data_IF_601321643603
#
_entry.id   IF_601321643603
#
_cell.length_a   1.000
_cell.length_b   1.000
_cell.length_c   1.000
_cell.angle_alpha   90.00
_cell.angle_beta   90.00
_cell.angle_gamma   90.00
#
_symmetry.space_group_name_H-M   'P 1'
#
loop_
_entity.id
_entity.type
_entity.pdbx_description
1 polymer ?
#
# COMPACT_ATOMS: atom_id res chain seq x y z
N UNK A 1 6.72 14.82 -15.39
CA UNK A 1 7.74 15.79 -14.78
C UNK A 1 7.27 15.65 -13.57
N UNK A 2 6.05 15.24 -12.97
CA UNK A 2 5.74 15.14 -11.61
C UNK A 2 5.98 15.05 -10.56
N UNK A 3 7.54 14.19 -10.71
CA UNK A 3 8.05 13.52 -9.59
C UNK A 3 9.41 14.29 -9.08
N UNK A 4 9.75 15.90 -10.06
CA UNK A 4 10.86 16.42 -9.70
C UNK A 4 10.49 17.31 -8.61
N UNK A 5 12.37 16.92 -7.43
CA UNK A 5 12.07 17.90 -6.72
C UNK A 5 11.54 17.31 -5.46
N UNK A 6 10.71 16.21 -5.57
CA UNK A 6 10.20 15.43 -4.01
C UNK A 6 11.04 13.93 -3.87
N UNK A 7 10.90 13.75 -2.59
CA UNK A 7 11.14 11.60 -2.72
C UNK A 7 9.84 11.19 -3.48
N UNK A 8 10.15 9.62 -4.00
CA UNK A 8 9.13 9.07 -4.96
C UNK A 8 9.56 7.69 -4.15
N UNK A 9 8.73 7.00 -3.36
CA UNK A 9 8.88 5.58 -2.95
C UNK A 9 8.41 4.65 -3.95
N UNK A 10 9.13 3.53 -4.62
CA UNK A 10 8.74 2.63 -5.49
C UNK A 10 9.12 1.63 -4.83
N UNK A 11 8.32 0.44 -4.37
CA UNK A 11 8.77 -1.22 -3.85
C UNK A 11 7.84 -1.94 -5.46
N UNK A 12 8.85 -2.70 -5.43
CA UNK A 12 8.50 -3.62 -6.80
C UNK A 12 8.98 -4.93 -6.10
N UNK A 13 8.07 -5.70 -6.49
CA UNK A 13 7.62 -7.34 -6.50
C UNK A 13 8.23 -7.61 -8.08
N UNK A 14 9.00 -8.28 -8.23
CA UNK A 14 9.19 -9.07 -9.40
C UNK A 14 10.04 -10.55 -9.33
N UNK A 15 8.99 -11.38 -9.72
CA UNK A 15 9.12 -12.95 -9.68
C UNK A 15 10.40 -13.29 -11.52
N UNK A 16 11.24 -13.25 -11.41
CA UNK A 16 11.44 -13.64 -12.73
C UNK A 16 11.37 -15.04 -13.41
N UNK A 17 10.69 -15.33 -14.39
CA UNK A 17 10.18 -16.08 -15.13
C UNK A 17 10.54 -16.07 -16.46
N UNK A 18 10.88 -16.71 -17.21
CA UNK A 18 10.61 -17.07 -18.93
C UNK A 18 9.29 -17.52 -19.17
N UNK A 19 8.68 -18.57 -18.10
CA UNK A 19 7.02 -18.92 -18.76
C UNK A 19 6.30 -18.27 -18.26
N UNK A 20 4.63 -18.68 -18.53
CA UNK A 20 3.59 -18.11 -17.60
C UNK A 20 3.42 -17.69 -16.23
N UNK A 21 4.58 -17.97 -15.22
CA UNK A 21 4.74 -18.19 -13.72
C UNK A 21 5.64 -17.07 -13.08
N UNK A 22 5.82 -15.84 -14.72
CA UNK A 22 6.70 -14.70 -13.79
C UNK A 22 5.54 -13.64 -13.11
N UNK A 23 5.76 -12.74 -12.19
CA UNK A 23 5.02 -11.35 -12.00
C UNK A 23 6.27 -10.61 -11.85
N UNK A 24 5.11 -9.17 -11.99
CA UNK A 24 5.96 -7.47 -12.01
C UNK A 24 4.65 -7.08 -11.56
N UNK A 25 5.22 -6.46 -10.06
CA UNK A 25 3.98 -5.35 -9.59
C UNK A 25 4.80 -4.36 -8.99
N UNK A 26 4.37 -3.45 -9.41
CA UNK A 26 5.05 -2.31 -9.15
C UNK A 26 4.27 -1.01 -8.28
N UNK A 27 4.56 -0.86 -6.71
CA UNK A 27 3.55 0.85 -6.58
C UNK A 27 4.19 1.83 -6.26
N UNK A 28 3.84 2.87 -6.21
CA UNK A 28 4.53 4.65 -6.47
C UNK A 28 3.74 4.99 -5.49
N UNK A 29 4.66 5.23 -4.26
CA UNK A 29 3.90 6.50 -3.00
C UNK A 29 2.89 5.29 -2.80
N UNK A 30 2.82 3.84 -2.30
CA UNK A 30 2.09 3.03 -1.76
C UNK A 30 0.88 2.50 -2.91
N UNK A 31 0.67 3.11 -3.99
CA UNK A 31 -0.42 2.73 -4.87
C UNK A 31 0.23 1.89 -5.96
N UNK A 32 -0.66 0.57 -5.98
CA UNK A 32 -0.22 -0.52 -7.10
C UNK A 32 -0.57 0.37 -8.35
N UNK A 33 0.82 0.76 -9.23
CA UNK A 33 0.76 1.56 -10.78
C UNK A 33 0.50 0.40 -11.66
N UNK A 34 1.15 -0.45 -11.34
CA UNK A 34 1.50 -1.49 -12.59
C UNK A 34 1.42 -3.22 -12.34
N UNK A 35 0.86 -4.02 -12.48
CA UNK A 35 0.89 -5.20 -12.34
C UNK A 35 0.97 -6.09 -13.95
N UNK A 36 1.60 -7.27 -14.54
CA UNK A 36 1.76 -7.84 -15.11
C UNK A 36 2.10 -9.42 -14.39
N UNK A 37 1.55 -10.11 -14.85
CA UNK A 37 1.75 -11.50 -14.95
C UNK A 37 2.22 -11.98 -16.48
N UNK A 38 3.54 -13.49 -16.02
CA UNK A 38 4.21 -13.82 -17.50
C UNK A 38 5.40 -13.44 -17.84
N UNK A 39 5.62 -13.94 -19.06
CA UNK A 39 7.45 -14.06 -18.88
C UNK A 39 8.12 -12.73 -19.06
N UNK A 40 8.96 -12.69 -18.13
CA UNK A 40 9.61 -11.14 -17.70
C UNK A 40 11.46 -11.18 -17.97
N UNK A 41 11.71 -12.68 -18.11
CA UNK A 41 12.96 -12.27 -18.23
C UNK A 41 13.12 -13.29 -19.65
N UNK A 42 14.51 -13.81 -20.28
CA UNK A 42 14.89 -14.44 -20.92
C UNK A 42 15.57 -16.20 -20.63
N UNK A 43 15.27 -17.29 -21.38
CA UNK A 43 15.72 -18.52 -21.12
C UNK A 43 17.14 -18.05 -21.23
N UNK A 44 17.94 -18.23 -20.01
CA UNK A 44 18.99 -18.41 -19.94
C UNK A 44 19.72 -18.92 -17.93
N UNK A 45 20.69 -19.13 -18.09
CA UNK A 45 21.79 -19.44 -16.30
C UNK A 45 21.96 -18.63 -16.02
N UNK A 46 21.71 -17.26 -16.41
CA UNK A 46 22.23 -15.63 -15.54
C UNK A 46 21.78 -15.15 -14.37
N UNK A 47 19.81 -14.88 -14.99
CA UNK A 47 19.17 -14.33 -14.77
C UNK A 47 19.23 -12.45 -14.61
N UNK A 48 18.37 -11.93 -14.13
CA UNK A 48 18.36 -10.60 -14.25
C UNK A 48 19.42 -9.95 -12.74
N UNK A 49 19.97 -9.18 -12.90
CA UNK A 49 20.21 -8.33 -11.67
C UNK A 49 20.05 -7.03 -11.43
N UNK A 50 20.10 -6.64 -10.25
CA UNK A 50 19.29 -5.00 -9.99
C UNK A 50 20.70 -3.96 -10.29
N UNK A 51 20.53 -2.73 -10.57
CA UNK A 51 21.12 -1.66 -10.54
C UNK A 51 20.44 -0.11 -10.97
N UNK A 52 21.13 0.78 -9.55
CA UNK A 52 20.24 1.89 -9.49
C UNK A 52 21.05 2.83 -9.89
N UNK A 53 20.70 4.17 -10.28
CA UNK A 53 21.63 5.23 -10.48
C UNK A 53 20.97 5.87 -11.93
N UNK A 54 21.82 6.74 -12.61
CA UNK A 54 21.34 7.51 -14.02
C UNK A 54 22.42 6.76 -14.79
N UNK A 55 21.56 5.92 -15.97
CA UNK A 55 22.12 5.37 -16.42
C UNK A 55 21.80 6.23 -17.95
N UNK A 56 22.71 6.35 -18.90
CA UNK A 56 23.22 7.70 -19.74
C UNK A 56 23.81 7.37 -21.01
N UNK A 57 23.30 7.22 -22.59
CA UNK A 57 24.08 7.26 -23.72
C UNK A 57 24.23 8.23 -24.02
N UNK A 58 24.19 9.55 -23.91
CA UNK A 58 24.40 10.80 -24.53
C UNK A 58 25.37 11.78 -23.98
N UNK A 59 26.21 12.24 -24.01
CA UNK A 59 27.31 12.67 -23.16
C UNK A 59 27.41 14.28 -23.37
N UNK A 60 26.38 14.78 -24.19
CA UNK A 60 26.11 16.07 -24.36
C UNK A 60 25.19 16.92 -23.73
N UNK A 61 24.17 15.79 -23.05
CA UNK A 61 23.37 16.13 -22.19
C UNK A 61 23.23 16.96 -20.90
N UNK A 62 22.31 18.27 -20.81
CA UNK A 62 22.59 18.59 -19.13
C UNK A 62 22.88 17.98 -17.85
N UNK A 63 23.76 18.67 -17.10
CA UNK A 63 23.90 17.60 -15.66
C UNK A 63 22.48 17.36 -15.68
N UNK A 64 22.17 16.02 -15.18
CA UNK A 64 21.20 15.72 -14.11
C UNK A 64 21.93 14.98 -12.94
N UNK A 65 20.78 15.68 -11.50
CA UNK A 65 21.18 15.05 -10.12
C UNK A 65 20.12 14.16 -9.81
N UNK A 66 20.28 12.83 -9.25
CA UNK A 66 19.34 12.25 -8.68
C UNK A 66 19.51 12.03 -7.67
N UNK A 67 19.00 11.86 -6.31
CA UNK A 67 19.48 11.10 -5.34
C UNK A 67 18.02 10.01 -4.41
N UNK A 68 18.97 9.04 -4.03
CA UNK A 68 18.27 7.79 -3.86
C UNK A 68 18.42 7.55 -1.85
N UNK A 69 17.75 6.85 -1.83
CA UNK A 69 18.23 6.25 -0.64
C UNK A 69 17.02 5.41 0.10
N UNK A 70 16.99 4.60 1.16
CA UNK A 70 16.33 3.69 1.63
C UNK A 70 16.23 2.61 0.93
N UNK A 71 17.22 1.99 0.28
CA UNK A 71 17.76 0.58 -0.78
C UNK A 71 16.98 -0.64 0.39
N UNK A 72 15.97 -1.46 0.10
CA UNK A 72 15.79 -2.60 0.49
C UNK A 72 15.70 -3.60 -0.66
N UNK A 73 16.27 -5.07 0.18
CA UNK A 73 16.09 -5.74 -0.72
C UNK A 73 15.66 -7.09 0.02
N UNK A 74 14.57 -8.07 0.03
CA UNK A 74 13.64 -9.25 0.94
C UNK A 74 13.57 -9.84 -0.66
N UNK A 75 14.07 -11.12 -0.20
CA UNK A 75 13.37 -12.40 -1.13
C UNK A 75 13.52 -13.38 -0.16
N UNK A 76 12.63 -14.78 -1.11
CA UNK A 76 12.09 -15.98 -0.68
C UNK A 76 11.20 -15.78 -0.59
N UNK A 77 10.45 -17.37 0.32
CA UNK A 77 8.94 -17.43 0.25
C UNK A 77 7.91 -16.91 0.97
N UNK A 78 9.22 -15.98 2.33
CA UNK A 78 7.77 -15.43 2.99
C UNK A 78 8.40 -13.98 3.02
N UNK A 79 9.25 -13.27 2.04
CA UNK A 79 9.35 -11.98 1.42
C UNK A 79 7.73 -11.10 0.99
N UNK A 80 7.90 -10.25 1.68
CA UNK A 80 6.24 -8.95 1.48
C UNK A 80 6.51 -7.89 1.66
N UNK A 81 5.58 -7.12 0.92
CA UNK A 81 5.48 -5.60 0.77
C UNK A 81 6.34 -4.69 1.84
N UNK A 82 6.17 -5.02 3.34
CA UNK A 82 6.34 -4.57 4.01
C UNK A 82 8.10 -5.12 4.43
N UNK A 83 8.50 -5.59 4.00
CA UNK A 83 9.84 -5.60 3.99
C UNK A 83 10.90 -5.36 3.94
N UNK A 84 10.40 -4.55 2.74
CA UNK A 84 11.31 -3.28 1.72
C UNK A 84 10.29 -2.32 1.33
N UNK A 85 8.91 -1.83 2.13
CA UNK A 85 8.18 -0.30 2.26
C UNK A 85 9.21 0.39 2.64
N UNK A 86 9.35 1.58 2.41
CA UNK A 86 10.04 2.30 2.96
C UNK A 86 9.55 2.82 4.40
N UNK A 87 9.89 2.86 5.50
CA UNK A 87 9.14 3.20 6.17
C UNK A 87 8.82 5.15 6.38
N UNK A 88 7.80 5.18 6.95
CA UNK A 88 7.66 7.13 7.48
C UNK A 88 8.36 7.42 8.40
N UNK A 89 9.56 8.27 7.25
CA UNK A 89 10.31 9.16 8.12
C UNK A 89 10.09 10.21 8.47
N UNK A 90 9.08 9.90 9.75
CA UNK A 90 9.22 11.03 10.61
C UNK A 90 10.67 12.40 10.50
N UNK A 91 10.37 13.64 10.39
CA UNK A 91 11.54 14.59 10.51
C UNK A 91 12.13 14.14 11.45
N UNK A 92 13.46 14.38 11.69
CA UNK A 92 14.50 13.22 12.43
C UNK A 92 14.66 14.36 13.95
N UNK A 93 14.90 14.06 15.10
CA UNK A 93 15.10 14.42 16.15
C UNK A 93 16.19 13.13 16.77
N UNK A 94 17.69 13.16 17.14
CA UNK A 94 18.21 12.00 17.25
C UNK A 94 18.11 11.77 19.12
N UNK A 95 18.55 10.60 19.30
CA UNK A 95 19.29 10.31 21.23
C UNK A 95 18.45 10.05 21.85
N UNK A 96 18.35 8.88 22.53
CA UNK A 96 19.13 8.23 23.69
C UNK A 96 18.31 7.07 23.99
N UNK A 97 18.65 5.92 24.05
CA UNK A 97 18.57 4.98 25.16
C UNK A 97 16.91 5.05 26.18
N UNK A 98 16.72 4.30 27.16
CA UNK A 98 15.89 3.83 27.57
C UNK A 98 15.38 2.61 28.07
N UNK A 99 16.40 1.54 28.43
CA UNK A 99 15.18 0.02 28.94
C UNK A 99 14.88 0.56 29.96
N UNK A 100 13.94 -0.44 30.29
CA UNK A 100 12.78 -0.16 31.31
C UNK A 100 11.43 -1.36 30.98
N UNK A 101 11.66 -2.20 31.96
CA UNK A 101 10.97 -3.41 31.91
C UNK A 101 9.85 -3.30 33.29
N UNK A 102 8.83 -3.14 32.81
CA UNK A 102 7.88 -3.69 33.76
C UNK A 102 6.16 -4.09 33.14
N UNK A 103 5.83 -5.52 33.66
CA UNK A 103 4.72 -6.01 33.78
C UNK A 103 3.76 -5.13 33.65
N UNK A 104 2.75 -5.16 34.05
CA UNK A 104 1.61 -4.83 34.64
C UNK A 104 0.13 -5.24 33.89
N UNK A 105 -0.31 -6.76 34.55
CA UNK A 105 -1.35 -6.66 33.90
C UNK A 105 -3.15 -5.97 34.44
N UNK A 106 -3.61 -6.20 33.82
CA UNK A 106 -5.07 -5.22 33.88
C UNK A 106 -6.52 -6.00 33.62
N UNK A 107 -7.04 -6.86 33.60
CA UNK A 107 -8.35 -7.78 33.56
C UNK A 107 -9.51 -6.44 33.09
N UNK A 108 -10.32 -6.30 32.35
CA UNK A 108 -11.55 -5.21 32.10
C UNK A 108 -12.37 -6.48 31.32
N UNK A 109 -13.42 -6.65 31.60
CA UNK A 109 -14.39 -7.82 30.40
C UNK A 109 -15.52 -6.63 30.79
N UNK A 110 -15.89 -6.20 29.81
CA UNK A 110 -17.27 -5.63 29.21
C UNK A 110 -17.79 -6.05 27.56
N UNK A 111 -18.48 -6.99 27.80
CA UNK A 111 -19.71 -7.20 26.81
C UNK A 111 -20.67 -6.06 27.04
N UNK A 112 -21.33 -5.52 25.50
CA UNK A 112 -22.48 -6.20 25.16
C UNK A 112 -22.53 -5.89 23.51
N UNK A 113 -23.18 -6.72 22.77
CA UNK A 113 -24.26 -6.97 21.81
C UNK A 113 -23.76 -5.49 20.71
N UNK A 114 -24.59 -5.96 19.15
CA UNK A 114 -24.83 -6.75 18.11
C UNK A 114 -25.65 -6.20 17.43
N UNK A 115 -24.94 -6.87 16.08
CA UNK A 115 -26.35 -7.35 14.77
C UNK A 115 -25.10 -7.51 13.42
N UNK A 116 -25.21 -9.11 13.30
CA UNK A 116 -24.99 -9.53 12.11
C UNK A 116 -26.69 -9.65 11.49
N UNK A 117 -26.03 -9.12 9.95
CA UNK A 117 -26.94 -9.68 8.84
C UNK A 117 -26.29 -10.58 7.73
N UNK A 118 -26.28 -11.80 8.23
CA UNK A 118 -25.12 -12.27 6.76
C UNK A 118 -26.58 -13.31 6.08
N UNK A 119 -26.70 -12.86 5.09
CA UNK A 119 -27.67 -13.18 3.69
C UNK A 119 -27.38 -13.54 2.67
N UNK A 120 -26.24 -14.64 2.16
CA UNK A 120 -25.64 -14.73 0.71
C UNK A 120 -25.08 -13.85 -0.12
N UNK A 121 -23.95 -13.80 -0.70
CA UNK A 121 -23.05 -14.69 -1.26
C UNK A 121 -21.44 -14.96 -1.10
N UNK A 122 -21.14 -16.07 -0.53
CA UNK A 122 -19.54 -16.69 -0.10
C UNK A 122 -18.55 -16.69 -0.71
N UNK A 123 -18.42 -15.41 -1.14
CA UNK A 123 -16.87 -14.77 -2.44
C UNK A 123 -16.50 -13.46 -2.07
N UNK A 124 -17.68 -13.14 -1.43
CA UNK A 124 -17.18 -11.03 -1.16
C UNK A 124 -15.74 -10.84 -0.45
N UNK A 125 -15.12 -10.21 -0.68
CA UNK A 125 -13.88 -9.54 0.04
C UNK A 125 -13.35 -8.81 -0.34
N UNK A 126 -12.57 -7.45 0.65
CA UNK A 126 -12.05 -6.33 0.57
C UNK A 126 -10.81 -6.31 1.51
N UNK A 127 -10.17 -5.89 1.05
CA UNK A 127 -9.14 -5.65 1.82
C UNK A 127 -8.06 -3.89 1.57
N UNK A 128 -8.07 -3.18 2.04
CA UNK A 128 -7.27 -1.54 2.26
C UNK A 128 -6.03 -2.38 2.02
N UNK A 129 -5.35 -1.88 1.03
CA UNK A 129 -3.51 -2.30 1.39
C UNK A 129 -2.96 -0.76 2.28
N UNK A 130 -3.43 -0.54 3.04
CA UNK A 130 -3.20 -0.21 4.34
C UNK A 130 -2.88 -0.66 6.02
N UNK A 131 -1.65 -0.66 6.51
CA UNK A 131 -2.09 -0.94 8.02
C UNK A 131 -2.22 -0.53 9.31
N UNK A 132 -3.03 -1.03 9.65
CA UNK A 132 -3.38 -0.05 11.06
C UNK A 132 -2.45 0.70 12.28
N UNK A 133 -2.44 2.11 12.40
CA UNK A 133 -1.24 2.99 12.77
C UNK A 133 0.05 2.88 12.02
N UNK A 134 -0.67 2.36 10.55
CA UNK A 134 0.82 3.24 9.49
C UNK A 134 0.59 4.55 9.40
N UNK A 135 1.77 5.43 9.39
CA UNK A 135 1.92 6.38 9.62
C UNK A 135 1.67 6.99 8.10
N UNK A 136 1.04 8.35 7.46
CA UNK A 136 0.80 8.77 6.62
C UNK A 136 1.51 10.30 6.48
N UNK A 137 2.46 11.09 5.74
CA UNK A 137 3.32 12.15 5.82
C UNK A 137 2.59 13.31 5.14
N UNK A 138 2.05 12.54 3.74
CA UNK A 138 1.73 13.41 2.19
C UNK A 138 0.71 12.34 1.73
N UNK A 139 0.47 13.05 0.67
CA UNK A 139 -0.83 12.68 -0.09
C UNK A 139 -0.09 11.58 -0.87
N UNK A 140 -1.49 10.81 -0.52
CA UNK A 140 -0.89 9.25 -1.55
C UNK A 140 -1.99 8.41 -2.01
N UNK A 141 -1.97 7.66 -3.01
CA UNK A 141 -2.68 6.87 -3.59
C UNK A 141 -3.35 5.36 -2.07
N UNK A 142 -4.60 5.60 -1.80
CA UNK A 142 -4.94 4.46 -1.52
C UNK A 142 -5.96 3.53 -2.18
N UNK A 143 -5.01 2.15 -2.17
CA UNK A 143 -5.68 0.59 -3.18
C UNK A 143 -6.61 -0.19 -2.07
N UNK A 144 -7.74 -0.36 -2.93
CA UNK A 144 -8.94 -1.41 -2.16
C UNK A 144 -8.40 -2.68 -3.21
N UNK A 145 -8.36 -4.07 -2.36
CA UNK A 145 -8.43 -5.25 -3.08
C UNK A 145 -9.77 -5.74 -2.53
N UNK A 146 -10.48 -5.73 -4.08
CA UNK A 146 -12.09 -6.27 -3.39
C UNK A 146 -12.43 -7.28 -4.82
N UNK A 147 -12.73 -8.46 -4.19
CA UNK A 147 -13.26 -9.49 -4.60
C UNK A 147 -15.07 -10.34 -4.88
N UNK A 148 -15.28 -10.62 -5.34
CA UNK A 148 -16.32 -11.34 -5.92
C UNK A 148 -16.56 -12.45 -6.66
N UNK A 149 -17.59 -12.85 -7.02
CA UNK A 149 -17.76 -14.38 -8.15
C UNK A 149 -18.19 -13.58 -8.89
N UNK A 150 -19.45 -13.30 -8.54
CA UNK A 150 -20.33 -12.50 -9.56
C UNK A 150 -20.17 -11.19 -10.32
N UNK A 151 -19.35 -10.72 -9.60
CA UNK A 151 -18.46 -9.18 -9.61
C UNK A 151 -18.89 -8.26 -9.26
N UNK A 152 -17.80 -7.61 -8.57
CA UNK A 152 -17.72 -6.37 -8.03
C UNK A 152 -18.63 -5.11 -8.50
N UNK A 153 -19.47 -4.66 -8.09
CA UNK A 153 -20.06 -3.29 -8.84
C UNK A 153 -19.50 -1.98 -8.81
N UNK A 154 -18.99 -1.81 -7.29
CA UNK A 154 -18.36 -0.87 -6.91
C UNK A 154 -17.66 -0.91 -5.35
N UNK A 155 -16.28 -0.14 -5.51
CA UNK A 155 -16.03 0.32 -4.30
C UNK A 155 -16.19 1.59 -3.54
N UNK A 156 -16.48 1.92 -2.30
CA UNK A 156 -16.81 3.24 -2.15
C UNK A 156 -15.87 3.75 -0.92
N UNK A 157 -14.88 4.78 -0.81
CA UNK A 157 -14.00 5.35 0.02
C UNK A 157 -14.52 6.50 0.88
N UNK A 158 -13.87 5.93 2.04
CA UNK A 158 -14.32 7.11 3.12
C UNK A 158 -13.53 7.60 3.82
N UNK A 159 -13.17 8.45 4.32
CA UNK A 159 -12.30 8.99 5.92
C UNK A 159 -12.89 10.09 6.87
N UNK A 160 -13.12 9.42 7.90
CA UNK A 160 -13.36 9.62 9.29
C UNK A 160 -15.12 9.66 8.92
N UNK A 161 -15.50 8.33 8.27
CA UNK A 161 -16.80 8.18 7.85
C UNK A 161 -17.50 9.50 7.06
N UNK A 162 -16.89 10.13 6.04
CA UNK A 162 -17.40 10.94 5.10
C UNK A 162 -16.73 9.85 3.57
N UNK A 163 -17.68 10.31 2.72
CA UNK A 163 -17.79 9.38 1.76
C UNK A 163 -16.63 10.50 0.80
N UNK A 164 -15.36 10.17 0.36
CA UNK A 164 -14.56 10.97 -0.45
C UNK A 164 -14.15 10.46 -2.14
N UNK A 165 -14.58 9.08 -2.11
CA UNK A 165 -14.63 8.46 -3.66
C UNK A 165 -15.65 7.14 -3.99
N UNK A 166 -15.93 6.92 -5.12
CA UNK A 166 -16.83 5.85 -5.65
C UNK A 166 -15.75 5.01 -6.68
N UNK A 167 -15.50 4.46 -7.13
CA UNK A 167 -14.65 3.51 -8.14
C UNK A 167 -15.83 2.53 -8.40
N UNK A 168 -15.58 2.40 -9.67
CA UNK A 168 -16.30 1.29 -10.42
C UNK A 168 -15.66 0.28 -10.71
N UNK A 169 -14.32 0.18 -10.95
CA UNK A 169 -13.24 -0.30 -11.79
C UNK A 169 -11.97 -0.78 -11.32
N UNK A 170 -11.59 -1.83 -11.05
CA UNK A 170 -10.49 -2.35 -10.36
C UNK A 170 -9.51 -1.54 -11.53
N UNK A 171 -7.89 -1.23 -11.20
CA UNK A 171 -7.73 -1.26 -9.58
C UNK A 171 -8.71 -0.13 -8.73
N UNK A 172 -9.18 -0.90 -7.39
CA UNK A 172 -10.14 0.31 -6.69
C UNK A 172 -9.11 1.18 -6.05
N UNK A 173 -9.07 2.38 -5.79
CA UNK A 173 -8.30 3.50 -4.98
C UNK A 173 -9.11 5.35 -5.75
N UNK A 174 -8.19 5.70 -4.55
CA UNK A 174 -8.69 6.95 -4.41
C UNK A 174 -6.91 7.72 -4.07
N UNK A 175 -7.01 9.01 -4.54
CA UNK A 175 -5.98 9.89 -4.10
C UNK A 175 -6.07 10.31 -2.42
N UNK A 176 -5.49 10.08 -1.31
CA UNK A 176 -5.81 10.78 0.22
C UNK A 176 -4.99 11.71 0.00
N UNK A 177 -5.87 13.30 0.25
CA UNK A 177 -4.91 14.33 0.76
C UNK A 177 -4.96 14.25 2.11
N UNK A 178 -3.69 14.23 3.00
CA UNK A 178 -2.89 14.43 4.10
C UNK A 178 -3.22 15.53 4.86
N UNK A 179 -3.14 16.76 4.07
CA UNK A 179 -3.25 18.22 4.75
C UNK A 179 -4.06 18.36 5.72
N UNK A 180 -5.27 18.27 5.00
CA UNK A 180 -6.36 18.34 6.06
C UNK A 180 -6.39 17.69 7.44
N UNK A 181 -5.58 16.76 7.98
CA UNK A 181 -5.59 15.39 8.68
C UNK A 181 -4.00 15.83 9.72
N UNK A 182 -3.26 16.42 8.85
CA UNK A 182 -2.03 16.57 10.10
C UNK A 182 -1.80 17.07 11.40
N UNK A 183 -1.88 15.73 12.16
CA UNK A 183 -2.01 15.55 13.78
C UNK A 183 -2.88 14.40 14.32
N UNK A 184 -3.42 14.26 13.61
CA UNK A 184 -4.60 13.46 14.12
C UNK A 184 -4.61 11.46 13.62
N UNK A 185 -5.36 11.09 14.21
CA UNK A 185 -5.33 9.45 13.93
C UNK A 185 -6.89 9.47 12.49
N UNK A 186 -6.42 8.79 11.81
CA UNK A 186 -7.51 9.05 10.38
C UNK A 186 -8.10 7.58 10.03
N UNK A 187 -9.36 7.63 10.46
CA UNK A 187 -9.83 6.05 9.90
C UNK A 187 -10.40 6.01 8.40
N UNK A 188 -9.75 5.37 7.79
CA UNK A 188 -9.87 5.13 6.15
C UNK A 188 -10.73 3.63 5.89
N UNK A 189 -11.83 3.91 5.37
CA UNK A 189 -12.89 2.53 4.89
C UNK A 189 -13.29 2.01 3.58
N UNK A 190 -12.88 1.41 3.06
CA UNK A 190 -12.79 0.93 1.76
C UNK A 190 -14.56 -0.47 1.85
N UNK A 191 -15.64 0.68 1.30
CA UNK A 191 -17.10 -0.50 1.20
C UNK A 191 -17.01 -0.91 0.12
N UNK A 192 -16.55 -2.60 -0.34
CA UNK A 192 -17.48 -3.22 -1.36
C UNK A 192 -19.09 -3.02 -1.73
N UNK A 193 -19.33 -3.22 -3.30
CA UNK A 193 -20.76 -3.51 -3.01
C UNK A 193 -20.49 -4.21 -4.01
N UNK A 194 -21.25 -5.35 -3.93
CA UNK A 194 -21.39 -6.22 -5.41
C UNK A 194 -22.38 -5.86 -6.61
N UNK A 195 -22.85 -6.67 -6.91
CA UNK A 195 -23.91 -6.38 -8.37
C UNK A 195 -25.26 -6.87 -7.75
N UNK A 196 -25.59 -7.58 -6.43
CA UNK A 196 -26.76 -8.11 -5.84
C UNK A 196 -27.24 -7.01 -4.77
N UNK A 197 -26.15 -6.26 -4.06
CA UNK A 197 -26.01 -5.32 -3.00
C UNK A 197 -25.64 -5.16 -1.96
N UNK A 198 -25.15 -6.55 -2.33
CA UNK A 198 -24.09 -6.64 -0.91
C UNK A 198 -23.38 -5.87 -0.49
N UNK A 199 -22.47 -5.85 0.79
CA UNK A 199 -21.40 -4.94 1.29
C UNK A 199 -20.61 -5.68 2.16
N UNK A 200 -19.31 -5.48 1.89
CA UNK A 200 -18.87 -5.77 2.66
C UNK A 200 -17.61 -4.75 2.76
N UNK A 201 -16.89 -4.30 4.13
CA UNK A 201 -16.09 -3.18 4.49
C UNK A 201 -14.89 -3.55 5.12
N UNK A 202 -13.86 -2.69 4.69
CA UNK A 202 -12.28 -2.95 5.12
C UNK A 202 -11.93 -1.71 5.82
N UNK A 203 -11.65 -1.49 7.28
CA UNK A 203 -11.14 -0.11 7.35
C UNK A 203 -9.62 -0.52 8.28
N UNK A 204 -9.08 0.51 8.48
CA UNK A 204 -7.94 0.39 8.98
C UNK A 204 -7.99 2.52 9.52
N UNK A 205 -6.97 2.41 10.05
CA UNK A 205 -6.83 3.77 11.33
C UNK A 205 -5.59 4.00 10.54
N UNK A 206 -5.13 4.96 10.56
CA UNK A 206 -4.09 5.28 9.98
C UNK A 206 -3.19 6.64 11.11
N UNK A 207 -2.00 7.19 10.97
CA UNK A 207 -1.52 8.46 12.07
C UNK A 207 -1.27 9.42 11.05
N UNK A 208 -1.42 10.45 10.59
CA UNK A 208 -1.20 11.64 9.68
C UNK A 208 -0.10 12.32 10.73
N UNK A 209 1.01 12.26 9.87
CA UNK A 209 2.26 13.35 10.36
C UNK A 209 2.98 14.86 9.98
N UNK A 210 3.11 15.38 10.12
CA UNK A 210 4.26 16.47 9.09
C UNK A 210 5.39 15.78 9.09
#
# INVERSE_FOLDING_TARGET
YEDVGRWTDFVIHFKPSYTSSGVLEVWKDGGLVAKRNGANTAKDSKGPYFKLGIYKSQYSAPSKTVYHDELRIASGPGAGYEDVAPGNFASGSGSSSGSGSSSGSGSGSGSDSGSGSSSGSGGDSISLQLNDGQTITRDMVVVADAQDSDGVAKVKFYVNGTKVAVDGSAPYSFNFDANPYFGEDVKIIATLVDRDGNKVNDDVTVTVRR
#
